data_IF_577760432768
#
_entry.id   IF_577760432768
#
_cell.length_a   1.000
_cell.length_b   1.000
_cell.length_c   1.000
_cell.angle_alpha   90.00
_cell.angle_beta   90.00
_cell.angle_gamma   90.00
#
_symmetry.space_group_name_H-M   'P 1'
#
loop_
_entity.id
_entity.type
_entity.pdbx_description
1 polymer ?
#
# COMPACT_ATOMS: atom_id res chain seq x y z
N UNK A 1 -2.13 -12.84 -18.07
CA UNK A 1 -1.04 -12.15 -17.12
C UNK A 1 -0.25 -12.49 -15.51
N UNK A 2 0.60 -12.97 -15.70
CA UNK A 2 1.18 -13.69 -14.45
C UNK A 2 2.00 -12.80 -13.74
N UNK A 3 2.07 -12.16 -12.99
CA UNK A 3 3.04 -11.80 -11.95
C UNK A 3 3.93 -12.23 -11.02
N UNK A 4 5.24 -12.40 -10.83
CA UNK A 4 5.52 -12.51 -10.04
C UNK A 4 7.15 -11.51 -9.29
N UNK A 5 7.32 -12.03 -7.78
CA UNK A 5 8.13 -11.10 -7.29
C UNK A 5 9.27 -12.49 -7.38
N UNK A 6 10.56 -11.90 -8.11
CA UNK A 6 11.40 -12.79 -7.33
C UNK A 6 11.06 -14.19 -7.70
N UNK A 7 10.54 -14.28 -8.70
CA UNK A 7 10.01 -15.93 -8.88
C UNK A 7 8.91 -16.12 -8.18
N UNK A 8 8.21 -15.56 -7.29
CA UNK A 8 7.60 -15.79 -6.04
C UNK A 8 6.05 -15.60 -6.94
N UNK A 9 5.02 -16.31 -7.16
CA UNK A 9 3.78 -15.83 -7.78
C UNK A 9 3.26 -14.81 -6.81
N UNK A 10 2.81 -13.45 -7.20
CA UNK A 10 2.23 -12.64 -6.87
C UNK A 10 0.11 -12.96 -7.22
N UNK A 11 -0.81 -12.37 -6.24
CA UNK A 11 -2.16 -12.18 -6.44
C UNK A 11 -1.99 -11.48 -7.13
N UNK A 12 -3.34 -11.71 -8.00
CA UNK A 12 -3.41 -10.84 -9.52
C UNK A 12 -4.68 -9.91 -9.16
N UNK A 13 -5.39 -9.95 -7.94
CA UNK A 13 -6.61 -9.32 -7.61
C UNK A 13 -6.14 -7.85 -7.31
N UNK A 14 -4.74 -7.46 -7.56
CA UNK A 14 -4.01 -6.08 -6.98
C UNK A 14 -3.58 -5.27 -8.46
N UNK A 15 -3.30 -5.92 -9.09
CA UNK A 15 -2.84 -5.68 -10.78
C UNK A 15 -4.07 -5.66 -11.68
N UNK A 16 -5.27 -6.33 -11.45
CA UNK A 16 -6.59 -6.06 -12.50
C UNK A 16 -7.03 -5.31 -12.49
N UNK A 17 -6.32 -3.91 -12.21
CA UNK A 17 -6.87 -2.36 -12.70
C UNK A 17 -6.06 -1.99 -13.82
N UNK A 18 -4.66 -2.62 -14.14
CA UNK A 18 -3.52 -1.29 -14.37
C UNK A 18 -3.96 -2.24 -15.82
N UNK A 19 -3.51 -1.03 -16.74
CA UNK A 19 -4.38 -1.57 -18.02
C UNK A 19 -2.58 -1.03 -18.94
N UNK A 20 -1.91 -0.73 -18.32
CA UNK A 20 -0.68 -0.60 -18.94
C UNK A 20 0.61 -0.81 -18.11
N UNK A 21 1.55 -1.78 -18.97
CA UNK A 21 3.09 -2.23 -18.53
C UNK A 21 3.91 -0.95 -17.73
N UNK A 22 3.68 0.01 -18.15
CA UNK A 22 4.30 1.44 -17.37
C UNK A 22 3.42 1.84 -16.36
N UNK A 23 2.05 1.77 -16.61
CA UNK A 23 1.61 1.96 -15.00
C UNK A 23 2.18 0.37 -14.22
N UNK A 24 1.80 -0.73 -14.67
CA UNK A 24 2.40 -1.28 -13.64
C UNK A 24 4.04 -1.25 -13.44
N UNK A 25 4.60 -0.61 -14.07
CA UNK A 25 6.21 -0.41 -13.69
C UNK A 25 6.30 1.10 -12.83
N UNK A 26 5.62 1.90 -12.89
CA UNK A 26 5.51 3.03 -12.16
C UNK A 26 4.84 2.48 -10.67
N UNK A 27 3.87 1.73 -11.18
CA UNK A 27 3.02 1.60 -9.79
C UNK A 27 4.48 0.44 -8.47
N UNK A 28 5.31 -0.57 -9.64
CA UNK A 28 6.19 -1.81 -8.66
C UNK A 28 7.18 -0.57 -7.98
N UNK A 29 7.74 0.81 -9.21
CA UNK A 29 9.02 1.16 -8.58
C UNK A 29 8.51 1.90 -7.42
N UNK A 30 7.20 2.51 -7.46
CA UNK A 30 6.78 3.34 -6.07
C UNK A 30 6.31 2.46 -4.75
N UNK A 31 6.00 0.70 -5.13
CA UNK A 31 6.22 0.22 -4.07
C UNK A 31 7.26 -0.40 -3.63
N UNK A 32 8.46 -0.65 -4.38
CA UNK A 32 9.85 -1.38 -4.30
C UNK A 32 10.90 -0.41 -3.93
N UNK A 33 10.82 0.94 -4.53
CA UNK A 33 11.62 2.01 -4.84
C UNK A 33 12.28 1.37 -6.33
N UNK A 34 12.49 3.15 -6.21
CA UNK A 34 13.50 3.28 -7.80
C UNK A 34 14.51 2.37 -7.85
N UNK A 35 15.51 1.93 -6.40
CA UNK A 35 16.59 1.47 -6.59
C UNK A 35 16.81 -0.49 -6.57
N UNK A 36 15.43 -0.47 -6.39
CA UNK A 36 15.16 -1.69 -5.61
C UNK A 36 14.89 -2.88 -6.52
N UNK A 37 14.05 -2.63 -7.81
CA UNK A 37 14.32 -3.54 -8.84
C UNK A 37 14.87 -3.20 -9.89
N UNK A 38 15.90 -4.97 -10.24
CA UNK A 38 17.12 -4.04 -11.19
C UNK A 38 17.03 -4.78 -12.10
N UNK A 39 15.71 -5.89 -12.31
CA UNK A 39 15.32 -6.30 -13.91
C UNK A 39 14.05 -6.49 -13.83
N UNK A 40 13.31 -6.84 -15.23
CA UNK A 40 12.04 -6.79 -15.23
C UNK A 40 12.00 -8.16 -16.13
N UNK A 41 11.75 -9.10 -16.20
CA UNK A 41 11.61 -10.29 -17.13
C UNK A 41 10.55 -10.43 -17.61
N UNK A 42 9.83 -10.30 -19.20
CA UNK A 42 9.00 -10.47 -19.72
C UNK A 42 9.03 -11.52 -20.32
N UNK A 43 8.11 -12.21 -20.28
CA UNK A 43 8.21 -13.31 -21.18
C UNK A 43 9.16 -14.03 -21.85
N UNK A 44 9.98 -14.13 -20.59
CA UNK A 44 11.61 -14.30 -20.71
C UNK A 44 12.80 -13.75 -21.21
N UNK A 45 12.36 -12.53 -21.80
CA UNK A 45 13.09 -11.05 -22.17
C UNK A 45 13.88 -10.41 -20.47
N UNK A 46 14.70 -10.27 -20.57
CA UNK A 46 14.85 -9.12 -19.07
C UNK A 46 15.33 -7.63 -20.10
N UNK A 47 14.35 -7.13 -19.19
CA UNK A 47 14.61 -5.23 -19.49
C UNK A 47 15.41 -4.82 -18.16
N UNK A 48 16.07 -3.66 -18.19
CA UNK A 48 15.89 -3.01 -16.78
C UNK A 48 15.00 -1.90 -16.60
N UNK A 49 14.92 -1.03 -15.05
CA UNK A 49 14.15 -0.78 -14.94
C UNK A 49 13.81 1.05 -15.86
N UNK A 50 14.96 1.36 -16.56
CA UNK A 50 15.73 2.57 -17.33
C UNK A 50 15.02 2.22 -18.40
N UNK A 51 15.45 1.17 -19.10
CA UNK A 51 14.74 0.44 -20.63
C UNK A 51 12.70 0.73 -20.74
N UNK A 52 12.20 0.62 -19.66
CA UNK A 52 10.87 0.45 -19.51
C UNK A 52 10.49 1.73 -19.52
N UNK A 53 10.85 2.71 -18.55
CA UNK A 53 10.68 4.01 -18.36
C UNK A 53 11.00 5.25 -19.91
N UNK A 54 11.68 4.47 -20.27
CA UNK A 54 12.09 5.21 -21.77
C UNK A 54 11.63 5.28 -23.10
N UNK A 55 10.22 3.75 -22.37
CA UNK A 55 9.03 3.84 -23.19
C UNK A 55 8.58 2.65 -24.35
N UNK A 56 9.73 1.51 -23.60
CA UNK A 56 9.45 0.17 -23.74
C UNK A 56 7.94 0.16 -24.56
N UNK A 57 8.07 -0.15 -26.20
CA UNK A 57 6.41 -0.11 -26.46
C UNK A 57 5.71 -1.92 -26.33
N UNK A 58 5.07 -2.27 -25.11
CA UNK A 58 4.79 -3.83 -24.82
C UNK A 58 3.76 -4.33 -25.65
N UNK A 59 2.82 -4.65 -25.92
CA UNK A 59 1.22 -4.82 -26.07
C UNK A 59 0.82 -6.10 -24.82
N UNK A 60 0.55 -5.52 -24.11
CA UNK A 60 -0.32 -6.38 -22.62
C UNK A 60 -1.09 -6.89 -22.82
N UNK A 61 -2.12 -7.12 -23.74
CA UNK A 61 -2.79 -8.15 -24.28
C UNK A 61 -1.94 -9.35 -24.78
N UNK A 62 -0.53 -9.05 -24.93
CA UNK A 62 0.18 -10.31 -25.25
C UNK A 62 1.35 -10.65 -24.27
N UNK A 63 1.15 -9.95 -23.33
CA UNK A 63 2.50 -10.88 -21.93
C UNK A 63 1.77 -11.52 -21.17
N UNK A 64 1.99 -12.67 -21.09
CA UNK A 64 1.80 -13.84 -20.42
C UNK A 64 2.20 -13.62 -19.06
N UNK A 65 3.82 -13.25 -18.74
CA UNK A 65 4.30 -13.66 -17.66
C UNK A 65 5.29 -12.09 -17.48
N UNK A 66 5.04 -11.67 -16.48
CA UNK A 66 6.16 -10.42 -15.75
C UNK A 66 7.01 -11.03 -14.49
N UNK A 67 8.40 -10.78 -14.35
CA UNK A 67 9.18 -10.98 -13.22
C UNK A 67 10.01 -10.31 -12.68
N UNK A 68 9.30 -9.72 -11.85
CA UNK A 68 10.16 -8.74 -11.51
C UNK A 68 11.46 -9.51 -10.27
N UNK A 69 12.82 -9.04 -10.53
CA UNK A 69 13.92 -9.41 -9.78
C UNK A 69 14.64 -7.97 -9.10
N UNK A 70 14.15 -8.27 -7.78
CA UNK A 70 14.80 -7.27 -7.15
C UNK A 70 16.34 -7.22 -6.18
N UNK A 71 16.74 -6.23 -5.62
CA UNK A 71 17.93 -6.59 -5.14
C UNK A 71 17.79 -7.08 -3.87
N UNK A 72 18.87 -8.17 -3.96
CA UNK A 72 18.66 -9.22 -2.66
C UNK A 72 19.25 -8.06 -1.09
N UNK A 73 19.38 -7.23 -1.59
CA UNK A 73 20.11 -6.30 -0.54
C UNK A 73 18.42 -6.06 0.78
N UNK A 74 18.30 -6.77 1.43
CA UNK A 74 17.09 -6.86 2.45
C UNK A 74 17.19 -5.20 3.19
N UNK A 75 18.18 -5.15 3.35
CA UNK A 75 18.38 -3.74 4.46
C UNK A 75 18.11 -2.41 3.23
N UNK A 76 18.82 -2.48 2.29
CA UNK A 76 18.23 -1.60 1.57
C UNK A 76 16.88 -1.10 1.19
N UNK A 77 16.05 -2.19 0.76
CA UNK A 77 14.58 -2.05 0.31
C UNK A 77 13.26 -1.76 2.44
N UNK A 78 14.10 -2.32 3.37
CA UNK A 78 13.76 -1.66 4.37
C UNK A 78 13.67 -0.72 4.80
N UNK A 79 15.07 0.27 4.34
CA UNK A 79 15.26 1.47 4.99
C UNK A 79 14.35 2.49 3.81
N UNK A 80 14.43 1.68 2.58
CA UNK A 80 13.21 2.58 1.23
C UNK A 80 11.76 2.78 1.51
N UNK A 81 11.54 1.43 2.26
CA UNK A 81 10.43 1.45 3.38
C UNK A 81 9.81 2.06 4.43
N UNK A 82 10.65 2.73 5.22
CA UNK A 82 10.46 3.08 6.30
C UNK A 82 10.78 4.50 5.65
N UNK A 83 12.03 5.31 5.27
CA UNK A 83 11.94 6.63 4.85
C UNK A 83 10.33 6.91 3.87
N UNK A 84 9.83 6.40 3.03
CA UNK A 84 8.66 6.47 2.06
C UNK A 84 7.22 5.92 2.76
N UNK A 85 7.25 5.35 4.19
CA UNK A 85 6.09 5.06 4.62
C UNK A 85 5.90 5.40 5.97
N UNK A 86 7.11 5.79 6.88
CA UNK A 86 6.59 6.29 8.08
C UNK A 86 6.51 7.98 8.34
N UNK A 87 6.77 8.49 7.18
CA UNK A 87 7.22 10.18 7.16
C UNK A 87 5.35 10.11 6.68
N UNK A 88 4.95 9.42 5.59
CA UNK A 88 3.21 9.96 5.48
C UNK A 88 2.50 9.26 6.28
N UNK A 89 2.31 8.54 7.05
CA UNK A 89 1.29 7.47 8.26
C UNK A 89 1.00 8.23 9.13
N UNK A 90 1.79 9.41 10.08
CA UNK A 90 1.36 10.45 11.30
C UNK A 90 0.95 11.51 10.19
N UNK A 91 0.82 11.99 9.20
CA UNK A 91 -0.19 12.71 8.40
C UNK A 91 -1.73 12.22 7.92
N UNK A 92 -1.49 11.53 7.55
CA UNK A 92 -2.68 10.67 7.23
C UNK A 92 -3.70 10.10 8.62
N UNK A 93 -2.92 9.57 9.55
CA UNK A 93 -3.14 9.68 11.06
C UNK A 93 -4.22 11.14 11.22
N UNK A 94 -3.68 12.28 11.17
CA UNK A 94 -3.93 13.58 11.72
C UNK A 94 -5.51 13.69 10.69
N UNK A 95 -5.18 13.56 9.66
CA UNK A 95 -6.28 13.53 8.25
C UNK A 95 -7.46 12.81 8.90
N UNK A 96 -7.79 12.04 8.93
CA UNK A 96 -8.42 11.26 10.12
C UNK A 96 -9.12 11.80 10.82
N UNK A 97 -8.41 12.42 12.02
CA UNK A 97 -8.77 13.22 13.18
C UNK A 97 -9.68 14.45 12.95
N UNK A 98 -8.91 15.15 11.64
CA UNK A 98 -9.31 16.17 11.26
C UNK A 98 -10.54 15.64 10.52
N UNK A 99 -10.85 14.69 9.92
CA UNK A 99 -12.40 14.45 9.20
C UNK A 99 -13.12 14.10 10.73
N UNK A 100 -12.40 13.43 11.42
CA UNK A 100 -13.22 13.42 12.72
C UNK A 100 -14.50 14.58 13.21
N UNK A 101 -13.06 15.64 13.15
CA UNK A 101 -13.62 16.92 13.57
C UNK A 101 -14.71 17.47 12.90
N UNK A 102 -14.52 17.64 11.42
CA UNK A 102 -15.22 18.14 10.39
C UNK A 102 -16.73 17.31 10.63
N UNK A 103 -17.10 16.24 10.89
CA UNK A 103 -18.21 15.46 11.22
C UNK A 103 -18.70 15.91 12.37
N UNK A 104 -17.90 16.48 13.50
CA UNK A 104 -18.34 16.39 14.80
C UNK A 104 -19.27 17.89 14.57
N UNK A 105 -18.23 19.10 13.64
CA UNK A 105 -18.96 20.17 12.96
C UNK A 105 -20.24 20.17 12.53
N UNK A 106 -20.47 19.42 11.73
CA UNK A 106 -21.42 19.03 10.73
C UNK A 106 -21.09 19.08 9.83
N UNK A 107 -19.87 19.60 9.01
CA UNK A 107 -19.24 19.53 7.62
C UNK A 107 -18.84 18.19 7.18
N UNK A 108 -19.95 17.28 6.44
CA UNK A 108 -19.97 16.02 6.25
C UNK A 108 -18.94 16.11 4.99
N UNK A 109 -19.70 17.05 4.35
CA UNK A 109 -19.22 16.89 2.69
C UNK A 109 -17.43 16.76 2.56
N UNK A 110 -16.99 17.35 3.58
CA UNK A 110 -15.38 17.85 3.61
C UNK A 110 -14.76 16.75 4.72
N UNK A 111 -15.50 16.18 5.22
CA UNK A 111 -15.14 14.98 6.25
C UNK A 111 -15.22 13.45 5.44
N UNK A 112 -15.95 13.58 4.29
CA UNK A 112 -16.05 12.39 3.46
C UNK A 112 -15.23 12.40 2.69
N UNK A 113 -14.33 13.97 2.46
CA UNK A 113 -13.49 13.84 0.91
C UNK A 113 -11.77 13.80 1.60
N UNK A 114 -11.87 14.26 2.99
CA UNK A 114 -10.71 13.69 3.72
C UNK A 114 -10.46 11.85 3.83
N UNK A 115 -11.54 11.85 4.39
CA UNK A 115 -11.90 10.24 4.23
C UNK A 115 -11.29 9.53 3.56
N UNK A 116 -12.01 9.63 2.03
CA UNK A 116 -11.77 9.30 0.90
C UNK A 116 -10.28 9.14 0.35
N UNK A 117 -10.30 10.54 0.54
CA UNK A 117 -8.60 10.72 -0.33
C UNK A 117 -7.37 10.16 1.13
N UNK A 118 -7.81 10.15 1.94
CA UNK A 118 -6.70 9.38 3.01
C UNK A 118 -7.12 8.19 2.76
N UNK A 119 -8.14 7.39 2.30
CA UNK A 119 -8.02 6.02 2.05
C UNK A 119 -7.56 5.50 1.12
N UNK A 120 -7.40 6.14 -0.15
CA UNK A 120 -6.67 5.86 -1.17
C UNK A 120 -5.33 6.15 -1.33
N UNK A 121 -4.33 6.68 -0.27
CA UNK A 121 -3.45 7.07 -0.18
C UNK A 121 -2.90 5.63 0.95
N UNK A 122 -3.63 5.44 1.72
CA UNK A 122 -3.18 4.20 2.99
C UNK A 122 -3.57 2.99 2.03
N UNK A 123 -4.18 2.82 1.19
CA UNK A 123 -4.41 1.26 0.39
C UNK A 123 -2.75 1.17 -0.24
N UNK A 124 -2.52 2.26 -0.77
CA UNK A 124 -0.83 1.99 -1.25
C UNK A 124 0.01 2.06 -0.53
N UNK A 125 -0.06 2.62 1.05
CA UNK A 125 0.73 2.56 1.98
C UNK A 125 0.39 0.99 2.96
N UNK A 126 -0.01 0.57 3.12
CA UNK A 126 -0.31 -1.20 3.59
C UNK A 126 0.28 -2.17 2.06
N UNK A 127 -0.45 -1.88 1.18
CA UNK A 127 0.34 -2.38 0.03
C UNK A 127 1.96 -3.06 0.24
N UNK A 128 2.55 -1.62 0.23
CA UNK A 128 3.94 -1.33 0.47
C UNK A 128 4.66 -2.13 1.32
N UNK A 129 3.34 -2.14 2.58
CA UNK A 129 3.89 -2.55 4.19
C UNK A 129 3.73 -4.14 3.62
N UNK A 130 2.99 -4.74 3.25
CA UNK A 130 2.59 -6.17 3.06
C UNK A 130 3.51 -6.84 2.02
N UNK A 131 4.08 -6.34 1.20
CA UNK A 131 5.04 -6.90 0.09
C UNK A 131 6.38 -7.06 1.11
N UNK A 132 6.69 -5.96 2.06
CA UNK A 132 7.93 -6.32 2.16
C UNK A 132 7.41 -7.28 3.71
N UNK A 133 6.93 -7.40 4.76
CA UNK A 133 6.45 -8.70 5.21
C UNK A 133 6.75 -9.93 5.04
N UNK A 134 5.71 -9.77 3.62
CA UNK A 134 6.16 -11.28 2.58
C UNK A 134 7.28 -11.54 2.58
N UNK A 135 8.36 -10.59 1.95
CA UNK A 135 9.90 -10.49 1.42
C UNK A 135 10.68 -11.25 2.68
N UNK A 136 10.48 -10.62 3.70
CA UNK A 136 11.13 -11.01 5.02
C UNK A 136 10.49 -11.80 6.08
N UNK A 137 9.76 -13.20 5.24
CA UNK A 137 8.95 -14.26 5.74
C UNK A 137 8.15 -13.90 7.16
N UNK A 138 7.91 -13.04 7.66
CA UNK A 138 7.39 -12.29 9.36
C UNK A 138 5.86 -12.51 9.39
N UNK A 139 5.27 -14.12 9.17
CA UNK A 139 4.52 -14.23 9.68
C UNK A 139 3.45 -13.37 10.71
N UNK A 140 3.95 -13.00 11.62
CA UNK A 140 3.30 -12.14 12.81
C UNK A 140 2.90 -10.82 12.20
N UNK A 141 3.88 -10.02 11.62
CA UNK A 141 3.72 -8.57 11.02
C UNK A 141 2.81 -9.13 9.81
N UNK A 142 2.99 -10.40 9.14
CA UNK A 142 1.55 -10.48 8.39
C UNK A 142 -0.35 -11.29 8.67
N UNK A 143 -0.29 -11.55 9.81
CA UNK A 143 -1.22 -11.45 10.66
C UNK A 143 -1.72 -9.86 11.05
N UNK A 144 -0.65 -9.05 11.49
CA UNK A 144 -1.44 -8.20 11.86
C UNK A 144 -1.80 -6.94 10.42
N UNK A 145 -0.69 -6.80 9.23
CA UNK A 145 -1.42 -6.27 8.08
C UNK A 145 -3.27 -7.02 7.91
N UNK A 146 -2.94 -7.83 7.89
CA UNK A 146 -4.32 -8.80 7.48
C UNK A 146 -5.63 -8.09 8.51
N UNK A 147 -4.80 -8.26 9.74
CA UNK A 147 -6.15 -7.51 10.44
C UNK A 147 -6.74 -6.05 10.53
N UNK A 148 -5.26 -5.29 10.35
CA UNK A 148 -5.73 -3.61 9.76
C UNK A 148 -6.62 -3.83 8.70
N UNK A 149 -5.93 -4.41 7.49
CA UNK A 149 -7.12 -4.65 6.29
C UNK A 149 -8.39 -4.68 6.28
N UNK A 150 -8.79 -5.70 6.72
CA UNK A 150 -10.01 -5.87 7.33
C UNK A 150 -10.83 -5.28 8.13
N UNK A 151 -10.27 -4.41 9.01
CA UNK A 151 -10.47 -3.26 9.79
C UNK A 151 -10.73 -2.04 8.99
N UNK A 152 -9.80 -1.64 7.92
CA UNK A 152 -10.31 -0.66 7.00
C UNK A 152 -11.41 -1.08 5.81
N UNK A 153 -11.37 -2.11 5.15
CA UNK A 153 -12.93 -2.66 4.74
C UNK A 153 -14.23 -2.46 5.51
N UNK A 154 -13.96 -2.77 6.63
CA UNK A 154 -15.04 -2.20 7.44
C UNK A 154 -15.51 -1.08 7.72
N UNK A 155 -14.51 -0.21 7.69
CA UNK A 155 -14.96 1.47 7.36
C UNK A 155 -15.30 1.74 6.28
N UNK A 156 -14.79 0.91 5.46
CA UNK A 156 -15.29 1.84 3.69
C UNK A 156 -16.50 0.96 3.68
N UNK A 157 -17.11 0.01 4.12
CA UNK A 157 -18.58 -0.68 4.16
C UNK A 157 -19.52 0.71 4.83
N UNK A 158 -19.27 0.74 5.98
CA UNK A 158 -19.95 1.48 6.76
C UNK A 158 -20.46 3.04 5.95
N UNK A 159 -19.00 3.42 5.78
CA UNK A 159 -18.95 4.82 5.12
C UNK A 159 -19.81 5.24 3.78
N UNK A 160 -19.53 4.34 2.90
CA UNK A 160 -20.82 3.67 1.77
C UNK A 160 -22.43 3.81 2.25
N UNK A 161 -22.69 2.97 3.27
CA UNK A 161 -23.74 2.66 4.13
C UNK A 161 -24.36 4.23 4.67
N UNK A 162 -23.41 5.16 5.27
CA UNK A 162 -23.96 6.37 6.19
C UNK A 162 -24.15 7.28 5.54
N UNK A 163 -23.41 7.35 4.11
CA UNK A 163 -23.53 8.80 3.07
C UNK A 163 -25.44 9.08 3.03
N UNK A 164 -26.43 8.02 3.46
CA UNK A 164 -27.77 8.26 3.36
C UNK A 164 -28.55 8.64 4.57
N UNK A 165 -27.91 8.84 5.67
CA UNK A 165 -27.99 8.91 6.85
C UNK A 165 -27.72 10.23 8.07
N UNK A 166 -28.27 10.83 8.45
CA UNK A 166 -28.25 11.60 9.97
C UNK A 166 -27.64 11.36 10.80
N UNK A 167 -26.03 11.03 10.78
CA UNK A 167 -25.71 10.23 12.01
C UNK A 167 -24.12 10.78 11.92
N UNK A 168 -24.00 11.63 12.19
CA UNK A 168 -22.90 12.63 13.02
C UNK A 168 -22.03 11.73 13.43
N UNK A 169 -22.72 11.20 14.80
CA UNK A 169 -21.52 10.65 15.73
C UNK A 169 -21.47 9.19 15.02
N UNK A 170 -21.74 8.75 14.17
CA UNK A 170 -21.69 7.13 13.80
C UNK A 170 -20.22 7.60 12.71
N UNK A 171 -20.12 8.83 12.15
CA UNK A 171 -19.08 9.04 10.93
C UNK A 171 -17.94 9.59 11.93
N UNK A 172 -17.82 10.42 13.03
CA UNK A 172 -16.88 10.56 14.04
C UNK A 172 -16.21 9.39 14.84
N UNK A 173 -17.13 8.68 14.96
CA UNK A 173 -16.41 7.45 15.78
C UNK A 173 -15.75 6.67 14.19
N UNK A 174 -16.07 6.65 13.15
CA UNK A 174 -15.44 5.86 12.12
C UNK A 174 -14.19 6.58 11.64
N UNK A 175 -14.40 7.65 11.51
CA UNK A 175 -12.95 8.72 11.29
C UNK A 175 -11.66 8.21 12.54
N UNK A 176 -12.30 8.07 13.72
CA UNK A 176 -11.36 7.98 14.74
C UNK A 176 -11.07 6.58 14.43
N UNK A 177 -11.60 5.40 14.79
CA UNK A 177 -11.06 3.87 14.30
C UNK A 177 -10.11 3.93 13.05
N UNK A 178 -10.76 4.83 11.85
CA UNK A 178 -9.71 4.91 10.97
C UNK A 178 -7.82 4.72 11.47
N UNK A 179 -7.92 6.37 11.86
CA UNK A 179 -6.91 6.95 12.99
C UNK A 179 -6.61 6.12 13.51
N UNK A 180 -6.93 5.19 14.40
CA UNK A 180 -6.71 4.36 15.24
C UNK A 180 -5.49 2.85 14.25
N UNK A 181 -5.77 2.93 13.04
CA UNK A 181 -5.74 1.69 12.47
C UNK A 181 -4.66 1.77 11.78
N UNK A 182 -4.40 3.45 11.43
CA UNK A 182 -3.02 4.13 10.95
C UNK A 182 -1.94 4.08 12.19
N UNK A 183 -2.50 4.31 13.69
CA UNK A 183 -1.11 3.92 14.56
C UNK A 183 -1.14 3.02 14.64
N UNK A 184 -1.52 1.98 14.40
CA UNK A 184 -1.29 0.31 14.55
C UNK A 184 -0.31 -0.43 13.21
N UNK A 185 -0.48 0.33 11.89
CA UNK A 185 0.60 0.86 10.88
C UNK A 185 1.87 1.62 11.36
N UNK A 186 1.85 2.57 11.99
CA UNK A 186 2.77 2.95 12.68
C UNK A 186 3.86 1.86 13.85
N UNK A 187 3.04 1.58 14.32
CA UNK A 187 3.34 0.93 15.54
C UNK A 187 4.48 -0.26 14.59
N UNK A 188 3.48 -1.10 13.44
CA UNK A 188 4.14 -2.14 13.37
C UNK A 188 5.05 -2.04 12.22
N UNK A 189 5.48 -1.15 11.82
CA UNK A 189 6.40 -0.51 10.53
C UNK A 189 8.31 0.04 12.04
N UNK A 190 7.38 0.28 13.40
CA UNK A 190 8.52 0.73 13.41
C UNK A 190 8.91 -0.98 14.43
N UNK A 191 7.93 -1.38 15.30
CA UNK A 191 8.85 -2.48 15.63
C UNK A 191 9.52 -3.56 15.11
N UNK A 192 9.83 -3.73 13.66
CA UNK A 192 10.41 -4.40 13.34
C UNK A 192 11.70 -3.78 13.63
N UNK A 193 11.80 -2.76 13.76
CA UNK A 193 13.69 -2.18 13.81
C UNK A 193 14.54 -2.63 15.07
N UNK A 194 13.84 -3.71 16.56
CA UNK A 194 14.42 -3.95 17.63
C UNK A 194 14.78 -5.30 17.74
N UNK A 195 14.53 -6.34 16.42
CA UNK A 195 14.98 -7.59 16.40
C UNK A 195 16.11 -8.27 16.00
N UNK A 196 16.75 -6.75 15.06
CA UNK A 196 18.04 -7.11 14.16
C UNK A 196 19.02 -6.78 15.59
N UNK A 197 18.97 -6.40 16.79
CA UNK A 197 19.97 -6.10 17.43
C UNK A 197 20.99 -7.32 18.33
N UNK A 198 20.53 -8.39 18.20
CA UNK A 198 20.84 -9.18 18.72
C UNK A 198 20.79 -10.39 17.71
N UNK A 199 22.46 -10.35 16.83
CA UNK A 199 22.64 -11.63 16.32
C UNK A 199 24.19 -11.58 16.29
#
# INVERSE_FOLDING_TARGET
MEILLNGKKQDLGMYDKIDDMRELIKFIHTFIGEDIVKTVEIDEEEYTAEEIEAGLNLDMDAVSRVNLKTTDDKKKARENIKANVIEELPEMRDNFQQAAAEFALGDEEKGYEMVHDTLKNLEWIVLKIEVSLKRNDDEDGLEEINSIKEGFDGILKELDSEINTDRKGALTEMAEKASNLVKRLEELVEISDTTDTTS
#
